data_IF_260569414164
#
_entry.id   IF_260569414164
#
_cell.length_a   1.000
_cell.length_b   1.000
_cell.length_c   1.000
_cell.angle_alpha   90.00
_cell.angle_beta   90.00
_cell.angle_gamma   90.00
#
_symmetry.space_group_name_H-M   'P 1'
#
loop_
_entity.id
_entity.type
_entity.pdbx_description
1 polymer ?
#
# COMPACT_ATOMS: atom_id res chain seq x y z
N UNK A 1 -13.99 18.79 -1.45
CA UNK A 1 -12.20 18.81 -1.77
C UNK A 1 -12.75 17.75 -2.86
N UNK A 2 -11.44 17.92 -3.98
CA UNK A 2 -11.30 17.20 -5.01
C UNK A 2 -10.48 16.31 -4.73
N UNK A 3 -10.12 15.10 -5.45
CA UNK A 3 -9.60 13.99 -5.50
C UNK A 3 -8.06 14.58 -5.57
N UNK A 4 -7.56 15.18 -6.83
CA UNK A 4 -6.69 15.70 -6.72
C UNK A 4 -6.05 16.93 -5.54
N UNK A 5 -6.74 17.04 -4.38
CA UNK A 5 -6.02 17.96 -3.32
C UNK A 5 -5.41 16.61 -2.58
N UNK A 6 -6.04 15.59 -2.39
CA UNK A 6 -5.00 14.74 -1.38
C UNK A 6 -3.85 13.84 -2.03
N UNK A 7 -4.27 13.68 -3.55
CA UNK A 7 -2.95 13.33 -4.62
C UNK A 7 -2.17 14.22 -4.47
N UNK A 8 -2.36 15.42 -4.47
CA UNK A 8 -0.92 16.64 -4.60
C UNK A 8 -0.67 16.25 -2.52
N UNK A 9 -1.28 16.22 -1.97
CA UNK A 9 -0.39 15.76 -0.17
C UNK A 9 0.40 15.09 -0.36
N UNK A 10 -0.29 13.53 -1.41
CA UNK A 10 0.42 12.67 -0.61
C UNK A 10 1.68 12.62 -1.68
N UNK A 11 1.54 13.54 -2.75
CA UNK A 11 2.86 13.59 -3.63
C UNK A 11 3.60 14.44 -3.43
N UNK A 12 3.48 15.31 -2.15
CA UNK A 12 4.21 16.48 -1.59
C UNK A 12 5.01 15.98 -0.23
N UNK A 13 4.16 14.62 0.54
CA UNK A 13 4.72 14.40 1.51
C UNK A 13 6.05 13.46 0.84
N UNK A 14 5.99 12.35 0.08
CA UNK A 14 6.24 11.63 -0.26
C UNK A 14 7.93 12.33 -1.33
N UNK A 15 7.27 13.35 -1.41
CA UNK A 15 8.52 13.93 -2.31
C UNK A 15 9.84 14.73 -1.23
N UNK A 16 9.05 15.03 0.09
CA UNK A 16 10.13 15.20 1.14
C UNK A 16 10.72 14.17 2.08
N UNK A 17 10.40 12.90 1.57
CA UNK A 17 11.35 11.47 2.01
C UNK A 17 12.24 11.00 1.44
N UNK A 18 12.45 12.50 1.47
CA UNK A 18 14.44 11.81 -0.10
C UNK A 18 15.56 11.30 0.86
N UNK A 19 16.76 11.29 0.28
CA UNK A 19 17.95 10.27 1.14
C UNK A 19 18.51 11.62 2.54
N UNK A 20 18.11 12.63 2.69
CA UNK A 20 18.31 13.21 3.75
C UNK A 20 17.44 13.08 4.97
N UNK A 21 16.09 12.92 4.80
CA UNK A 21 15.31 12.03 5.60
C UNK A 21 15.52 10.81 5.97
N UNK A 22 16.26 10.07 5.41
CA UNK A 22 16.64 9.06 5.97
C UNK A 22 17.82 8.79 6.64
N UNK A 23 18.55 9.85 6.02
CA UNK A 23 20.23 10.26 7.03
C UNK A 23 19.66 10.57 8.72
N UNK A 24 18.54 11.40 8.54
CA UNK A 24 18.15 12.12 10.10
C UNK A 24 17.27 11.07 10.82
N UNK A 25 16.87 10.41 10.39
CA UNK A 25 15.75 9.06 10.88
C UNK A 25 16.94 8.39 11.29
N UNK A 26 18.03 8.05 10.54
CA UNK A 26 18.60 7.12 11.51
C UNK A 26 19.42 7.73 12.41
N UNK A 27 20.12 8.92 12.20
CA UNK A 27 20.87 9.82 12.99
C UNK A 27 20.08 9.85 14.47
N UNK A 28 18.29 9.97 14.07
CA UNK A 28 17.66 10.47 15.58
C UNK A 28 17.66 8.69 16.29
N UNK A 29 17.58 7.60 15.62
CA UNK A 29 18.06 6.19 16.22
C UNK A 29 18.85 6.21 16.95
N UNK A 30 20.24 6.53 16.52
CA UNK A 30 21.47 6.97 17.62
C UNK A 30 21.45 7.82 18.40
N UNK A 31 21.23 8.79 18.52
CA UNK A 31 21.02 10.00 19.32
C UNK A 31 20.49 9.50 20.54
N UNK A 32 19.04 8.29 20.36
CA UNK A 32 18.14 8.40 21.37
C UNK A 32 18.01 6.59 21.78
N UNK A 33 19.11 6.10 21.09
CA UNK A 33 19.49 4.58 21.54
C UNK A 33 19.69 3.99 22.57
N UNK A 34 19.80 4.80 24.13
CA UNK A 34 19.67 4.56 25.49
C UNK A 34 18.04 4.74 25.79
N UNK A 35 17.60 5.24 24.56
CA UNK A 35 15.69 5.52 25.23
C UNK A 35 15.02 4.16 24.74
N UNK A 36 13.65 4.14 25.42
CA UNK A 36 13.20 3.02 24.95
C UNK A 36 12.30 3.74 24.48
N UNK A 37 12.64 3.27 22.87
CA UNK A 37 11.60 4.18 21.78
C UNK A 37 10.69 3.26 21.76
N UNK A 38 9.55 3.54 20.77
CA UNK A 38 8.40 2.46 20.71
C UNK A 38 8.33 3.10 19.16
N UNK A 39 8.07 1.97 17.94
CA UNK A 39 7.37 1.96 17.03
C UNK A 39 6.15 3.31 16.94
N UNK A 40 6.28 4.02 15.95
CA UNK A 40 4.84 5.17 15.48
C UNK A 40 3.70 4.12 15.25
N UNK A 41 3.46 2.87 14.35
CA UNK A 41 2.93 1.79 14.50
C UNK A 41 3.06 0.76 15.15
N UNK A 42 2.25 -0.15 15.34
CA UNK A 42 2.08 -1.17 16.09
C UNK A 42 2.17 -2.66 15.31
N UNK A 43 2.33 -3.50 15.69
CA UNK A 43 2.92 -4.81 15.17
C UNK A 43 1.41 -5.18 14.00
N UNK A 44 0.88 -4.88 14.40
CA UNK A 44 -0.75 -4.42 13.54
C UNK A 44 -1.03 -3.82 12.49
N UNK A 45 -0.34 -2.97 12.51
CA UNK A 45 -0.26 -1.46 11.86
C UNK A 45 -0.92 -0.10 12.16
N UNK A 46 -0.80 0.89 11.96
CA UNK A 46 -1.13 2.12 12.17
C UNK A 46 -2.63 2.90 12.13
N UNK A 47 -3.30 1.92 11.76
CA UNK A 47 -4.66 1.82 11.25
C UNK A 47 -5.67 2.23 12.83
N UNK A 48 -5.77 3.10 13.31
CA UNK A 48 -6.87 3.44 14.62
C UNK A 48 -7.41 4.48 13.55
N UNK A 49 -8.83 4.29 13.53
CA UNK A 49 -9.57 5.38 12.87
C UNK A 49 -9.52 6.48 13.29
N UNK A 50 -9.25 7.59 12.98
CA UNK A 50 -9.48 8.27 11.31
C UNK A 50 -8.27 7.72 10.25
N UNK A 51 -7.42 7.15 10.88
CA UNK A 51 -5.70 7.32 9.96
C UNK A 51 -6.33 5.81 9.16
N UNK A 52 -5.29 6.01 8.24
CA UNK A 52 -5.44 5.03 6.87
C UNK A 52 -4.16 4.40 6.58
N UNK A 53 -3.62 3.18 6.43
CA UNK A 53 -2.48 2.38 5.70
C UNK A 53 -2.29 1.83 4.67
N UNK A 54 -1.53 2.30 3.79
CA UNK A 54 -1.97 2.26 2.67
C UNK A 54 -0.42 1.44 1.53
N UNK A 55 -0.82 0.07 1.53
CA UNK A 55 0.71 -0.61 1.13
C UNK A 55 0.44 -0.72 -0.34
N UNK A 56 1.31 -0.39 -0.89
CA UNK A 56 2.10 -0.72 -2.44
C UNK A 56 2.59 -1.69 -3.06
N UNK A 57 1.79 -2.89 -3.11
CA UNK A 57 2.47 -4.11 -3.60
C UNK A 57 2.74 -4.18 -5.48
N UNK A 58 2.50 -2.95 -5.79
CA UNK A 58 2.38 -2.52 -7.44
C UNK A 58 4.56 -2.43 -7.55
N UNK A 59 5.05 -2.84 -6.72
CA UNK A 59 6.86 -2.92 -7.34
C UNK A 59 7.21 -4.52 -7.23
N UNK A 60 6.58 -4.90 -6.44
CA UNK A 60 6.85 -6.89 -6.35
C UNK A 60 6.41 -7.29 -7.71
N UNK A 61 7.28 -8.27 -8.14
CA UNK A 61 7.78 -8.28 -9.34
C UNK A 61 7.07 -10.25 -9.41
N UNK A 62 6.04 -10.39 -8.64
CA UNK A 62 4.73 -11.50 -8.34
C UNK A 62 4.80 -12.39 -9.35
N UNK A 63 5.18 -12.16 -11.11
CA UNK A 63 4.87 -12.51 -12.05
C UNK A 63 6.37 -13.66 -11.63
N UNK A 64 7.68 -13.04 -11.90
CA UNK A 64 8.74 -14.24 -11.54
C UNK A 64 8.85 -14.95 -10.66
N UNK A 65 7.74 -15.01 -9.79
CA UNK A 65 7.46 -16.06 -9.12
C UNK A 65 7.71 -17.57 -9.87
N UNK A 66 8.50 -17.79 -10.41
CA UNK A 66 8.23 -19.53 -10.99
C UNK A 66 9.08 -20.54 -10.09
N UNK A 67 8.42 -21.70 -9.43
CA UNK A 67 8.73 -22.91 -9.10
C UNK A 67 9.14 -24.27 -10.30
N UNK A 68 8.64 -23.71 -11.34
CA UNK A 68 8.71 -24.64 -12.48
C UNK A 68 7.62 -25.34 -12.48
N UNK A 69 6.44 -24.43 -12.35
CA UNK A 69 5.05 -24.82 -12.59
C UNK A 69 4.34 -23.42 -13.55
N UNK A 70 5.09 -22.86 -14.04
CA UNK A 70 4.69 -21.42 -14.21
C UNK A 70 4.32 -20.03 -13.00
N UNK A 71 4.20 -18.88 -13.49
CA UNK A 71 4.09 -17.86 -12.66
C UNK A 71 2.48 -17.90 -12.00
N UNK A 72 2.55 -17.32 -10.59
CA UNK A 72 1.04 -17.56 -9.94
C UNK A 72 -0.06 -16.59 -10.50
N UNK A 73 -1.06 -17.12 -10.83
CA UNK A 73 -2.81 -16.42 -11.32
C UNK A 73 -3.24 -15.74 -10.38
N UNK A 74 -2.91 -15.66 -9.12
CA UNK A 74 -3.55 -14.97 -8.01
C UNK A 74 -2.42 -14.59 -6.90
N UNK A 75 -2.56 -13.06 -7.04
CA UNK A 75 -1.90 -12.97 -5.39
C UNK A 75 -3.02 -12.14 -4.95
N UNK A 76 -3.15 -12.35 -3.27
CA UNK A 76 -3.81 -11.53 -2.77
C UNK A 76 -3.34 -11.41 -1.27
N UNK A 77 -3.67 -10.85 -0.25
CA UNK A 77 -3.22 -10.68 0.90
C UNK A 77 -4.13 -11.79 1.79
N UNK A 78 -3.46 -12.67 3.24
CA UNK A 78 -4.70 -13.37 3.98
C UNK A 78 -5.60 -12.33 4.20
N UNK A 79 -6.44 -13.15 5.30
CA UNK A 79 -7.23 -12.44 6.29
C UNK A 79 -6.40 -11.81 7.21
N UNK A 80 -6.92 -10.01 7.16
CA UNK A 80 -6.20 -9.21 7.50
C UNK A 80 -7.31 -8.42 8.88
N UNK A 81 -7.24 -8.84 10.10
CA UNK A 81 -7.82 -8.50 11.23
C UNK A 81 -8.04 -7.17 11.75
N UNK A 82 -7.45 -6.13 10.96
CA UNK A 82 -7.29 -4.61 11.08
C UNK A 82 -8.48 -3.53 9.98
N UNK A 83 -8.89 -3.06 10.79
CA UNK A 83 -9.69 -2.09 9.74
C UNK A 83 -8.65 -0.42 9.58
N UNK A 84 -8.59 -0.23 8.15
CA UNK A 84 -8.03 0.83 8.00
C UNK A 84 -6.69 0.67 7.21
N UNK A 85 -6.66 -0.48 6.51
CA UNK A 85 -5.68 -1.26 5.89
C UNK A 85 -6.18 -1.22 3.95
N UNK A 86 -5.36 -0.26 3.16
CA UNK A 86 -6.05 -0.38 1.86
C UNK A 86 -4.26 -0.77 0.95
N UNK A 87 -4.31 -2.45 0.29
CA UNK A 87 -3.48 -2.79 0.04
C UNK A 87 -3.62 -2.71 -2.30
N UNK A 88 -2.84 -2.32 -2.65
CA UNK A 88 -2.92 -1.79 -3.98
C UNK A 88 -1.79 -2.70 -4.83
N UNK A 89 -2.27 -3.86 -5.33
CA UNK A 89 -1.66 -4.94 -6.16
C UNK A 89 -1.73 -4.79 -7.81
N UNK A 90 -0.79 -5.15 -8.27
CA UNK A 90 -1.01 -5.81 -10.04
C UNK A 90 -2.36 -6.73 -9.84
N UNK A 91 -3.13 -6.54 -11.07
CA UNK A 91 -4.27 -7.91 -11.26
C UNK A 91 -3.32 -9.05 -11.80
N UNK A 92 -3.29 -10.15 -11.27
CA UNK A 92 -2.50 -11.06 -12.63
C UNK A 92 -3.24 -11.00 -13.93
N UNK A 93 -1.94 -11.08 -15.13
CA UNK A 93 -2.33 -11.66 -16.15
C UNK A 93 -1.87 -12.87 -16.52
N UNK A 94 -2.91 -13.59 -17.60
CA UNK A 94 -2.35 -15.00 -17.67
C UNK A 94 -1.63 -15.25 -18.69
N UNK A 95 -1.35 -13.80 -19.71
CA UNK A 95 -0.18 -13.07 -20.59
C UNK A 95 1.06 -13.20 -19.93
N UNK A 96 2.39 -13.90 -20.45
CA UNK A 96 3.63 -13.62 -19.86
C UNK A 96 4.07 -12.08 -20.31
N UNK A 97 3.86 -11.14 -19.40
CA UNK A 97 4.41 -10.06 -19.23
C UNK A 97 5.55 -10.44 -20.27
N UNK A 98 5.47 -9.29 -21.91
CA UNK A 98 6.79 -9.03 -23.06
C UNK A 98 7.64 -7.86 -22.18
N UNK A 99 7.24 -7.30 -21.37
CA UNK A 99 7.97 -6.24 -20.47
C UNK A 99 7.47 -5.50 -19.58
N UNK A 100 8.68 -4.82 -19.13
CA UNK A 100 7.76 -3.65 -17.12
C UNK A 100 6.70 -2.90 -18.28
N UNK A 101 6.29 -2.27 -19.45
CA UNK A 101 5.08 -1.64 -20.04
C UNK A 101 3.60 -2.55 -19.63
N UNK A 102 3.72 -3.91 -20.31
CA UNK A 102 2.80 -4.85 -19.41
C UNK A 102 2.20 -5.42 -18.02
N UNK A 103 3.13 -4.72 -17.72
CA UNK A 103 2.51 -5.19 -16.02
C UNK A 103 1.28 -4.64 -15.44
N UNK A 104 0.87 -3.28 -16.20
CA UNK A 104 -0.59 -2.84 -15.77
C UNK A 104 -1.48 -3.19 -16.77
N UNK A 105 -1.43 -3.71 -17.62
CA UNK A 105 -2.31 -4.08 -19.16
C UNK A 105 -3.81 -4.81 -17.86
N UNK A 106 -3.63 -5.15 -17.49
CA UNK A 106 -4.93 -6.42 -16.28
C UNK A 106 -5.64 -5.26 -15.52
N UNK A 107 -4.55 -4.17 -15.27
CA UNK A 107 -5.51 -3.13 -14.22
C UNK A 107 -4.59 -3.39 -12.88
N UNK A 108 -5.26 -3.13 -11.97
CA UNK A 108 -4.95 -2.64 -10.36
C UNK A 108 -6.14 -3.35 -9.33
N UNK A 109 -6.06 -4.15 -8.52
CA UNK A 109 -6.46 -4.90 -7.25
C UNK A 109 -6.84 -3.65 -6.43
N UNK A 110 -7.61 -3.06 -5.82
CA UNK A 110 -7.78 -2.70 -4.50
C UNK A 110 -8.16 -3.32 -3.53
N UNK A 111 -7.47 -3.85 -1.83
CA UNK A 111 -8.04 -4.59 -1.33
C UNK A 111 -8.38 -4.15 -0.38
N UNK A 112 -9.20 -3.32 0.31
CA UNK A 112 -9.96 -2.55 1.76
C UNK A 112 -10.49 -3.02 2.77
N UNK A 113 -9.87 -2.82 3.74
CA UNK A 113 -10.22 -3.56 4.98
C UNK A 113 -11.03 -2.56 6.27
N UNK A 114 -12.55 -2.60 5.95
CA UNK A 114 -13.03 -1.40 7.02
C UNK A 114 -14.37 -2.65 7.66
N UNK A 115 -14.97 -1.95 8.72
CA UNK A 115 -15.86 -2.44 9.66
C UNK A 115 -17.33 -2.72 8.40
N UNK A 116 -18.11 -3.54 8.33
CA UNK A 116 -19.35 -3.77 7.61
C UNK A 116 -20.23 -2.65 7.76
N UNK A 117 -20.00 -1.60 8.51
CA UNK A 117 -20.78 -0.27 8.54
C UNK A 117 -19.82 1.29 7.43
N UNK A 118 -18.89 0.78 7.42
CA UNK A 118 -17.87 1.73 6.92
C UNK A 118 -17.83 1.28 4.91
N UNK A 119 -17.51 -0.22 5.30
CA UNK A 119 -17.48 -1.01 4.15
C UNK A 119 -18.68 -0.80 2.90
N UNK A 120 -19.88 -0.43 4.12
CA UNK A 120 -21.55 0.02 2.92
C UNK A 120 -21.66 1.38 2.95
N UNK A 121 -20.98 2.15 3.74
CA UNK A 121 -20.54 3.24 3.06
C UNK A 121 -19.67 3.48 1.79
N UNK A 122 -18.73 3.23 1.96
CA UNK A 122 -17.28 3.41 1.02
C UNK A 122 -18.02 2.93 -0.05
N UNK A 123 -18.96 1.54 -0.51
CA UNK A 123 -19.45 0.84 -1.53
C UNK A 123 -20.17 1.98 -2.55
N UNK A 124 -20.73 2.76 -1.57
CA UNK A 124 -21.91 4.44 -1.54
C UNK A 124 -21.17 5.26 -3.29
N UNK A 125 -19.50 5.55 -2.33
CA UNK A 125 -19.04 6.76 -2.98
C UNK A 125 -17.52 6.37 -3.79
N UNK A 126 -17.10 5.01 -3.75
CA UNK A 126 -15.91 4.46 -4.59
C UNK A 126 -15.74 4.70 -5.74
N UNK A 127 -17.27 5.03 -6.66
CA UNK A 127 -17.54 5.12 -7.95
C UNK A 127 -17.74 6.57 -8.46
N UNK A 128 -17.74 7.43 -7.26
CA UNK A 128 -17.86 8.95 -7.12
C UNK A 128 -17.01 9.60 -7.75
N UNK A 129 -16.05 8.91 -7.84
CA UNK A 129 -14.68 9.79 -7.46
C UNK A 129 -14.19 10.05 -9.15
N UNK A 130 -14.41 11.59 -9.15
CA UNK A 130 -13.97 11.99 -11.15
C UNK A 130 -12.17 12.28 -10.50
#
# INVERSE_FOLDING_TARGET
EDVGYGARLIKEAVGQTGSEYFQSFVDFGELYKDKALYPSAGPDGATLSTDLEVDSWLGFQFHQVDMGGGAPRLFMPSWIPVEGLAIIAPTPSPEKAAGPSDRWRSGVDITVTLLPEHAAAFEKIAYSID
#
